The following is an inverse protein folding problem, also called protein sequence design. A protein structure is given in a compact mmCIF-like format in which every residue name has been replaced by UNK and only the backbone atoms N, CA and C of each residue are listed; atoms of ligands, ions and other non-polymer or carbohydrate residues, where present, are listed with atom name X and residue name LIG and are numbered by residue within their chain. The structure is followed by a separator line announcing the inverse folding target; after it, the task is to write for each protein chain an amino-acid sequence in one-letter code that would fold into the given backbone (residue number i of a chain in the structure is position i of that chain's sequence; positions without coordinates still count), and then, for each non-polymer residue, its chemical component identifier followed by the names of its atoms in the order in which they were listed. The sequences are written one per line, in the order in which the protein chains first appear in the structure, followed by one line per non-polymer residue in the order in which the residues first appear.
data_IF_804299258350
#
_entry.id   IF_804299258350
#
_cell.length_a   1.000
_cell.length_b   1.000
_cell.length_c   1.000
_cell.angle_alpha   90.00
_cell.angle_beta   90.00
_cell.angle_gamma   90.00
#
_symmetry.space_group_name_H-M   'P 1'
#
loop_
_entity.id
_entity.type
_entity.pdbx_description
1 polymer ?
#
# COMPACT_ATOMS: atom_id res chain seq x y z
N UNK A 1 -47.47 -16.37 -57.27
CA UNK A 1 -46.99 -16.64 -55.98
C UNK A 1 -45.33 -15.46 -55.80
N UNK A 2 -45.62 -14.46 -54.89
CA UNK A 2 -46.53 -13.44 -53.80
C UNK A 2 -45.38 -12.21 -53.83
N UNK A 3 -46.76 -11.25 -54.32
CA UNK A 3 -46.51 -9.94 -53.73
C UNK A 3 -46.04 -9.80 -52.35
N UNK A 4 -45.03 -9.42 -52.10
CA UNK A 4 -44.57 -8.60 -50.90
C UNK A 4 -45.97 -8.26 -50.19
N UNK A 5 -46.07 -7.72 -49.13
CA UNK A 5 -47.75 -6.66 -48.62
C UNK A 5 -46.55 -5.53 -48.29
N UNK A 6 -47.07 -4.87 -48.24
CA UNK A 6 -46.69 -3.08 -48.04
C UNK A 6 -47.15 -3.17 -46.67
N UNK A 7 -46.26 -3.01 -45.28
CA UNK A 7 -46.66 -2.97 -43.73
C UNK A 7 -47.94 -1.90 -43.44
N UNK A 8 -48.73 -2.34 -42.61
CA UNK A 8 -49.26 -1.86 -42.13
C UNK A 8 -49.24 -0.47 -41.46
N UNK A 9 -49.82 0.81 -41.67
CA UNK A 9 -49.45 2.25 -41.17
C UNK A 9 -49.17 2.29 -39.63
N UNK A 10 -49.78 1.00 -38.86
CA UNK A 10 -48.66 0.88 -37.45
C UNK A 10 -47.71 0.50 -37.21
N UNK A 11 -46.85 0.13 -38.06
CA UNK A 11 -45.15 -0.62 -38.08
C UNK A 11 -44.63 0.95 -38.23
N UNK A 12 -45.08 1.49 -39.34
CA UNK A 12 -44.06 2.86 -39.72
C UNK A 12 -44.61 3.76 -38.44
N UNK A 13 -45.29 4.01 -38.11
CA UNK A 13 -45.53 4.75 -36.75
C UNK A 13 -45.53 4.24 -35.23
N UNK A 14 -44.92 3.20 -35.19
CA UNK A 14 -44.10 2.28 -33.71
C UNK A 14 -42.21 2.69 -34.36
N UNK A 15 -42.24 2.59 -35.65
CA UNK A 15 -41.05 3.01 -36.31
C UNK A 15 -40.80 4.84 -36.02
N UNK A 16 -41.18 5.25 -36.15
CA UNK A 16 -41.53 6.59 -35.60
C UNK A 16 -41.65 6.99 -34.21
N UNK A 17 -42.24 6.14 -33.19
CA UNK A 17 -42.54 6.28 -32.16
C UNK A 17 -41.33 5.90 -31.13
N UNK A 18 -40.39 4.70 -31.67
CA UNK A 18 -38.85 4.29 -31.44
C UNK A 18 -37.65 5.08 -31.72
N UNK A 19 -38.10 5.81 -32.73
CA UNK A 19 -36.90 7.06 -33.37
C UNK A 19 -37.55 8.04 -32.04
N UNK A 20 -38.10 8.53 -31.76
CA UNK A 20 -38.72 9.65 -30.65
C UNK A 20 -38.18 9.14 -29.60
N UNK A 21 -37.83 7.69 -29.24
CA UNK A 21 -37.63 7.44 -27.90
C UNK A 21 -35.74 7.12 -28.02
N UNK A 22 -35.30 7.02 -29.38
CA UNK A 22 -33.93 6.82 -29.06
C UNK A 22 -32.88 7.59 -28.35
N UNK A 23 -31.99 7.35 -27.56
CA UNK A 23 -30.73 8.58 -27.18
C UNK A 23 -29.87 9.10 -27.95
N UNK A 24 -30.26 9.04 -29.48
CA UNK A 24 -29.54 9.71 -29.68
C UNK A 24 -30.00 10.71 -30.67
N UNK A 25 -31.34 11.23 -29.88
CA UNK A 25 -32.14 12.04 -30.51
C UNK A 25 -31.65 13.30 -29.06
N UNK A 26 -30.89 13.09 -28.67
CA UNK A 26 -30.65 14.36 -27.64
C UNK A 26 -30.17 15.49 -28.58
N UNK A 27 -29.54 15.52 -29.20
CA UNK A 27 -28.62 16.73 -30.33
C UNK A 27 -29.69 16.99 -31.53
N UNK A 28 -29.57 18.22 -31.85
CA UNK A 28 -30.19 18.72 -32.87
C UNK A 28 -29.18 19.90 -33.55
N UNK A 29 -29.30 19.73 -34.92
CA UNK A 29 -28.70 20.59 -35.19
C UNK A 29 -29.42 21.61 -36.10
N UNK A 30 -29.18 23.36 -35.90
CA UNK A 30 -29.82 24.18 -35.79
C UNK A 30 -29.24 25.79 -36.17
N UNK A 31 -29.78 27.08 -36.50
CA UNK A 31 -29.31 28.16 -37.26
C UNK A 31 -28.51 28.88 -35.57
N UNK A 32 -27.95 29.27 -36.79
CA UNK A 32 -26.70 30.41 -35.90
C UNK A 32 -27.37 30.90 -34.57
N UNK A 33 -28.76 31.92 -33.89
CA UNK A 33 -28.85 32.83 -33.01
C UNK A 33 -29.40 31.98 -31.82
N UNK A 34 -29.62 30.57 -31.87
CA UNK A 34 -30.24 29.83 -30.55
C UNK A 34 -28.34 29.16 -29.94
N UNK A 35 -27.67 29.15 -30.85
CA UNK A 35 -26.08 28.56 -30.54
C UNK A 35 -25.91 29.89 -29.60
N UNK A 36 -25.48 31.12 -29.89
CA UNK A 36 -24.75 32.00 -29.11
C UNK A 36 -25.07 32.02 -27.73
N UNK A 37 -26.40 31.47 -27.67
CA UNK A 37 -27.25 31.82 -26.50
C UNK A 37 -26.78 30.71 -25.47
N UNK A 38 -26.53 29.41 -25.98
CA UNK A 38 -26.41 28.07 -24.78
C UNK A 38 -24.82 27.99 -24.49
N UNK A 39 -24.80 27.78 -23.42
CA UNK A 39 -23.21 27.17 -23.09
C UNK A 39 -22.98 26.34 -23.85
N UNK A 40 -21.58 26.16 -23.58
CA UNK A 40 -21.27 24.30 -24.15
C UNK A 40 -21.08 23.70 -23.01
N UNK A 41 -21.47 22.06 -23.91
CA UNK A 41 -21.51 21.01 -22.34
C UNK A 41 -19.76 21.07 -21.19
N UNK A 42 -20.27 20.72 -20.31
CA UNK A 42 -19.22 20.36 -19.54
C UNK A 42 -17.94 19.59 -20.40
N UNK A 43 -16.96 20.21 -20.00
CA UNK A 43 -15.93 19.49 -20.34
C UNK A 43 -15.07 19.25 -21.98
N UNK A 44 -15.75 20.30 -22.17
CA UNK A 44 -15.62 19.89 -23.70
C UNK A 44 -14.68 20.61 -24.41
N UNK A 45 -13.81 20.67 -23.49
CA UNK A 45 -12.15 21.52 -23.52
C UNK A 45 -11.09 20.74 -23.20
N UNK A 46 -12.00 19.46 -22.36
CA UNK A 46 -10.82 18.50 -22.03
C UNK A 46 -10.29 17.68 -23.41
N UNK A 47 -11.08 17.15 -24.16
CA UNK A 47 -10.70 16.43 -25.37
C UNK A 47 -9.98 17.55 -26.41
N UNK A 48 -8.89 16.70 -26.66
CA UNK A 48 -8.02 17.34 -28.12
C UNK A 48 -6.85 18.02 -27.04
N UNK A 49 -7.01 17.97 -25.94
CA UNK A 49 -5.39 18.62 -25.37
C UNK A 49 -4.25 17.40 -25.59
N UNK A 50 -2.85 17.75 -25.63
CA UNK A 50 -1.99 16.63 -25.88
C UNK A 50 -1.75 16.35 -24.53
N UNK A 51 -1.39 15.11 -24.77
CA UNK A 51 -0.90 14.07 -23.24
C UNK A 51 0.38 13.35 -23.21
N UNK A 52 1.41 13.31 -22.38
CA UNK A 52 2.54 12.56 -22.52
C UNK A 52 1.72 11.38 -21.77
N UNK A 53 2.03 10.26 -22.79
CA UNK A 53 1.99 8.46 -21.65
C UNK A 53 2.87 8.65 -21.30
N UNK A 54 4.16 9.05 -21.18
CA UNK A 54 5.45 9.21 -19.76
C UNK A 54 5.25 9.31 -18.38
N UNK A 55 4.68 10.55 -18.68
CA UNK A 55 4.51 11.35 -17.25
C UNK A 55 2.51 10.82 -16.72
N UNK A 56 1.72 10.46 -17.47
CA UNK A 56 0.24 10.51 -17.87
C UNK A 56 -0.55 11.95 -17.40
N UNK A 57 0.11 12.49 -18.06
CA UNK A 57 -0.44 14.08 -17.98
C UNK A 57 -0.36 14.96 -19.16
N UNK A 58 -1.63 15.45 -18.63
CA UNK A 58 -1.70 16.68 -20.31
C UNK A 58 -1.02 17.92 -20.25
N UNK A 59 -0.85 18.15 -21.66
CA UNK A 59 0.21 19.44 -21.66
C UNK A 59 -0.08 20.50 -21.93
N UNK A 60 -1.29 20.48 -21.71
CA UNK A 60 -2.18 22.23 -21.84
C UNK A 60 -1.42 22.73 -23.28
N UNK A 61 -1.39 22.21 -24.33
CA UNK A 61 -1.66 22.70 -25.55
C UNK A 61 -2.82 21.81 -26.73
N UNK A 62 -3.29 22.17 -27.37
CA UNK A 62 -4.29 21.88 -28.01
C UNK A 62 -4.04 21.59 -29.47
N UNK A 63 -4.43 20.34 -29.54
CA UNK A 63 -4.08 19.81 -30.99
C UNK A 63 -5.60 19.67 -31.96
N UNK A 64 -6.69 19.39 -30.95
CA UNK A 64 -8.13 19.88 -31.80
C UNK A 64 -8.68 21.19 -31.63
N UNK A 65 -9.38 21.60 -32.34
CA UNK A 65 -9.76 23.13 -32.16
C UNK A 65 -11.01 22.39 -31.47
N UNK A 66 -11.54 22.96 -30.61
CA UNK A 66 -12.94 22.46 -29.69
C UNK A 66 -13.10 23.98 -29.09
N UNK A 67 -12.74 25.07 -29.52
CA UNK A 67 -13.76 26.60 -29.72
C UNK A 67 -14.31 26.56 -30.44
N UNK A 68 -14.68 26.33 -32.01
CA UNK A 68 -15.26 26.58 -33.04
C UNK A 68 -16.34 25.40 -32.76
N UNK A 69 -17.40 26.46 -32.47
CA UNK A 69 -19.00 25.54 -32.66
C UNK A 69 -19.99 25.71 -33.80
N UNK A 70 -19.64 26.45 -34.78
CA UNK A 70 -20.65 26.85 -36.04
C UNK A 70 -19.69 26.27 -37.34
N UNK A 71 -20.24 25.31 -38.04
CA UNK A 71 -19.89 24.42 -38.94
C UNK A 71 -20.01 25.73 -40.05
N UNK A 72 -18.97 24.94 -41.29
CA UNK A 72 -19.18 26.00 -42.33
C UNK A 72 -20.66 26.10 -43.11
N UNK A 73 -21.55 25.85 -43.13
CA UNK A 73 -22.95 25.93 -43.48
C UNK A 73 -23.71 26.84 -42.42
N UNK A 74 -22.64 27.56 -41.59
CA UNK A 74 -23.91 28.34 -40.54
C UNK A 74 -24.21 27.91 -39.25
N UNK A 75 -24.64 26.82 -39.57
CA UNK A 75 -25.58 25.91 -38.54
C UNK A 75 -24.07 25.37 -37.11
N UNK A 76 -25.19 25.15 -36.35
CA UNK A 76 -24.04 24.59 -35.04
C UNK A 76 -24.95 23.45 -34.26
N UNK A 77 -24.22 22.36 -33.63
CA UNK A 77 -24.99 20.91 -32.33
C UNK A 77 -25.46 21.78 -31.28
N UNK A 78 -26.77 21.57 -31.06
CA UNK A 78 -27.27 21.71 -29.84
C UNK A 78 -27.79 20.56 -29.40
N UNK A 79 -27.39 20.11 -28.09
CA UNK A 79 -27.96 18.83 -27.43
C UNK A 79 -28.70 19.14 -25.55
N UNK A 80 -29.19 18.47 -25.07
CA UNK A 80 -30.39 18.79 -24.17
C UNK A 80 -29.10 17.55 -23.04
N UNK A 81 -29.00 18.38 -22.19
CA UNK A 81 -28.18 17.65 -21.11
C UNK A 81 -28.80 17.60 -19.63
N UNK A 82 -29.63 15.95 -19.80
CA UNK A 82 -30.42 15.60 -19.10
C UNK A 82 -29.88 15.41 -17.26
N UNK A 83 -28.31 15.62 -17.31
CA UNK A 83 -28.12 16.20 -15.95
C UNK A 83 -27.93 16.65 -15.27
N UNK A 84 -28.56 17.91 -16.11
CA UNK A 84 -28.23 19.55 -15.98
C UNK A 84 -29.77 20.13 -15.88
N UNK A 85 -30.57 19.53 -15.39
CA UNK A 85 -31.74 20.15 -15.53
C UNK A 85 -32.79 20.11 -16.65
N UNK A 86 -32.18 19.39 -18.04
CA UNK A 86 -32.59 19.58 -19.22
C UNK A 86 -32.15 20.88 -19.91
N UNK A 87 -31.24 21.23 -19.71
CA UNK A 87 -30.68 22.68 -20.52
C UNK A 87 -29.79 22.75 -21.81
N UNK A 88 -30.23 22.67 -22.67
CA UNK A 88 -29.36 23.05 -23.68
C UNK A 88 -28.24 23.83 -24.17
N UNK A 89 -27.52 22.68 -24.40
CA UNK A 89 -25.55 23.06 -24.56
C UNK A 89 -24.93 22.68 -25.89
N UNK A 90 -24.02 23.88 -26.32
CA UNK A 90 -23.73 23.68 -27.38
C UNK A 90 -22.32 22.70 -27.63
N UNK A 91 -22.17 21.85 -28.79
CA UNK A 91 -21.04 21.17 -28.74
C UNK A 91 -19.99 21.87 -30.24
N UNK A 92 -18.84 21.74 -29.48
CA UNK A 92 -17.60 22.15 -30.22
C UNK A 92 -18.17 20.99 -31.74
N UNK A 93 -17.55 21.80 -32.89
CA UNK A 93 -17.96 21.34 -34.25
C UNK A 93 -16.98 19.68 -34.59
N UNK A 94 -16.11 19.63 -33.92
CA UNK A 94 -15.31 18.66 -33.97
C UNK A 94 -15.59 17.46 -33.01
N UNK A 95 -16.71 17.37 -32.11
CA UNK A 95 -17.60 16.75 -31.86
C UNK A 95 -18.19 15.85 -32.25
N UNK A 96 -18.52 14.26 -32.24
CA UNK A 96 -19.24 14.06 -33.25
C UNK A 96 -20.41 12.90 -32.23
N UNK A 97 -20.06 12.22 -31.13
CA UNK A 97 -20.81 11.78 -30.21
C UNK A 97 -21.10 11.92 -28.96
N UNK A 98 -21.37 13.25 -28.77
CA UNK A 98 -21.83 13.40 -27.12
C UNK A 98 -22.89 12.70 -26.57
N UNK A 99 -22.66 12.25 -25.54
CA UNK A 99 -24.15 11.68 -24.34
C UNK A 99 -23.69 11.89 -23.03
N UNK A 100 -25.10 12.52 -22.03
CA UNK A 100 -24.89 12.85 -21.02
C UNK A 100 -25.16 11.39 -20.15
N UNK A 101 -24.82 10.71 -19.45
CA UNK A 101 -24.98 9.44 -18.71
C UNK A 101 -25.26 9.80 -17.02
N UNK A 102 -26.09 9.09 -16.34
CA UNK A 102 -26.99 9.77 -15.28
C UNK A 102 -26.64 8.19 -14.08
N UNK A 103 -26.83 7.35 -14.69
CA UNK A 103 -26.33 5.82 -13.85
C UNK A 103 -24.64 6.08 -13.45
N UNK A 104 -24.46 5.98 -11.97
CA UNK A 104 -23.07 5.73 -11.81
C UNK A 104 -23.24 4.48 -11.09
N UNK A 105 -22.56 3.29 -11.25
CA UNK A 105 -22.71 2.33 -10.26
C UNK A 105 -20.92 2.79 -9.38
N UNK A 106 -21.28 2.81 -7.90
CA UNK A 106 -20.16 2.98 -7.47
C UNK A 106 -19.29 2.07 -6.35
N UNK A 107 -18.76 1.15 -7.82
CA UNK A 107 -18.22 -0.37 -7.27
C UNK A 107 -16.77 0.32 -6.82
N UNK A 108 -16.62 -0.69 -6.32
CA UNK A 108 -14.79 -0.33 -5.85
C UNK A 108 -14.45 -1.53 -6.27
N UNK A 109 -13.34 -1.75 -6.70
CA UNK A 109 -11.90 -2.31 -7.30
C UNK A 109 -10.86 -2.10 -6.66
N UNK A 110 -10.53 -3.52 -6.07
CA UNK A 110 -9.47 -3.55 -5.56
C UNK A 110 -8.02 -4.35 -5.99
N UNK A 111 -6.69 -3.74 -6.07
CA UNK A 111 -5.77 -5.08 -6.56
C UNK A 111 -4.60 -4.47 -5.69
N UNK A 112 -3.72 -5.82 -5.82
CA UNK A 112 -2.01 -5.46 -4.94
C UNK A 112 -1.00 -5.89 -6.15
N UNK A 113 -0.23 -5.15 -5.65
CA UNK A 113 1.15 -5.00 -6.61
C UNK A 113 2.36 -4.51 -5.72
N UNK A 114 3.06 -6.10 -6.34
CA UNK A 114 4.42 -6.34 -5.67
C UNK A 114 5.60 -5.59 -5.87
N UNK A 115 5.69 -4.77 -6.93
CA UNK A 115 6.29 -3.95 -7.78
C UNK A 115 5.62 -2.32 -8.33
N UNK A 116 6.79 -1.83 -8.62
CA UNK A 116 6.18 -0.37 -9.29
C UNK A 116 6.07 -0.91 -11.18
N UNK A 117 6.25 -1.79 -11.52
CA UNK A 117 6.10 -1.98 -13.17
C UNK A 117 4.96 -2.88 -12.70
N UNK A 118 4.40 -3.96 -12.04
CA UNK A 118 3.39 -4.37 -11.90
C UNK A 118 1.94 -3.40 -12.05
N UNK A 119 2.25 -2.39 -10.96
CA UNK A 119 1.29 -1.48 -11.00
C UNK A 119 1.02 -0.40 -12.04
N UNK A 120 2.30 -0.21 -13.12
CA UNK A 120 2.56 0.59 -14.30
C UNK A 120 1.51 -0.56 -15.02
N UNK A 121 1.54 -1.33 -15.27
CA UNK A 121 1.60 -2.54 -16.20
C UNK A 121 -0.28 -2.70 -15.82
N UNK A 122 -0.89 -2.89 -15.49
CA UNK A 122 -1.88 -3.43 -14.53
C UNK A 122 -1.75 -5.33 -14.07
N UNK A 123 -0.62 -5.46 -14.47
CA UNK A 123 -0.47 -6.83 -13.87
C UNK A 123 -0.90 -7.57 -12.62
N UNK A 124 -1.93 -8.54 -12.40
CA UNK A 124 -1.80 -8.07 -10.59
C UNK A 124 -1.29 -9.75 -10.48
N UNK A 125 -0.35 -9.15 -9.90
CA UNK A 125 0.70 -10.45 -8.66
C UNK A 125 -0.19 -11.39 -8.24
N UNK A 126 -0.70 -12.62 -8.86
CA UNK A 126 -1.72 -13.67 -7.86
C UNK A 126 -0.66 -14.34 -6.99
N UNK A 127 0.76 -13.85 -6.14
CA UNK A 127 1.48 -14.39 -5.02
C UNK A 127 1.31 -13.34 -3.94
N UNK A 128 0.24 -12.36 -3.67
CA UNK A 128 -0.10 -11.59 -2.83
C UNK A 128 -0.37 -12.84 -1.05
N UNK A 129 0.49 -13.72 -0.43
CA UNK A 129 0.55 -14.31 0.89
C UNK A 129 -0.08 -13.39 1.52
N UNK A 130 -0.27 -11.78 1.83
CA UNK A 130 -1.25 -10.83 2.47
C UNK A 130 -2.70 -10.82 2.12
N UNK A 131 -3.30 -11.74 1.70
CA UNK A 131 -4.56 -11.54 1.02
C UNK A 131 -5.71 -11.10 2.39
N UNK A 132 -4.92 -11.41 3.20
CA UNK A 132 -6.13 -10.72 4.43
C UNK A 132 -5.99 -9.27 4.97
N UNK A 133 -4.44 -8.89 4.77
CA UNK A 133 -4.46 -7.15 4.75
C UNK A 133 -4.87 -6.52 4.04
N UNK A 134 -5.15 -7.09 2.28
CA UNK A 134 -5.85 -6.81 1.16
C UNK A 134 -6.96 -6.42 1.79
N UNK A 135 -8.15 -8.01 2.29
CA UNK A 135 -9.29 -7.97 2.55
C UNK A 135 -9.22 -6.55 3.52
N UNK A 136 -8.94 -6.44 4.75
CA UNK A 136 -8.72 -5.35 5.41
C UNK A 136 -8.98 -4.06 4.82
N UNK A 137 -8.33 -3.89 4.41
CA UNK A 137 -8.08 -2.71 4.02
C UNK A 137 -9.41 -2.12 3.01
N UNK A 138 -9.40 -3.00 1.87
CA UNK A 138 -10.42 -2.91 0.86
C UNK A 138 -12.13 -2.66 2.03
N UNK A 139 -12.26 -3.41 2.85
CA UNK A 139 -12.94 -3.03 3.53
C UNK A 139 -13.05 -1.64 4.57
N UNK A 140 -11.82 -1.44 4.86
CA UNK A 140 -11.88 -0.17 5.53
C UNK A 140 -12.05 1.36 4.43
N UNK A 141 -11.68 1.03 3.11
CA UNK A 141 -12.32 1.68 2.29
C UNK A 141 -14.13 1.34 1.79
N UNK A 142 -13.99 0.82 2.04
CA UNK A 142 -15.76 0.75 1.91
C UNK A 142 -16.52 1.34 3.02
N UNK A 143 -16.11 1.01 4.16
CA UNK A 143 -16.42 1.88 5.53
C UNK A 143 -16.70 3.18 5.16
N UNK A 144 -15.38 3.72 4.77
CA UNK A 144 -15.21 5.69 4.52
C UNK A 144 -15.95 5.96 4.33
N UNK A 145 -16.32 5.09 2.76
CA UNK A 145 -17.18 5.72 1.73
C UNK A 145 -18.90 5.47 1.89
N UNK A 146 -19.27 5.06 3.24
CA UNK A 146 -20.59 4.98 3.87
C UNK A 146 -21.26 3.91 3.02
N UNK A 147 -20.39 2.79 2.51
CA UNK A 147 -21.02 1.47 1.55
C UNK A 147 -21.42 0.35 2.67
N UNK A 148 -19.74 0.43 3.47
CA UNK A 148 -20.04 -0.57 4.22
C UNK A 148 -20.46 -0.33 5.94
N UNK A 149 -20.99 -0.71 7.23
CA UNK A 149 -21.26 -0.42 8.57
C UNK A 149 -19.82 -0.81 8.77
N UNK A 150 -19.23 -0.02 10.18
CA UNK A 150 -18.13 -0.51 10.94
C UNK A 150 -18.52 -1.47 12.05
N UNK A 151 -19.39 -1.69 11.86
CA UNK A 151 -19.75 -2.82 12.85
C UNK A 151 -19.85 -4.26 11.99
N UNK A 152 -19.96 -4.81 10.87
CA UNK A 152 -19.44 -5.43 9.93
C UNK A 152 -18.33 -6.04 9.91
N UNK A 153 -16.77 -5.24 10.68
CA UNK A 153 -15.69 -5.77 10.28
C UNK A 153 -15.68 -5.94 11.99
N UNK A 154 -15.06 -7.73 12.34
CA UNK A 154 -14.59 -8.05 13.18
C UNK A 154 -12.69 -8.28 13.59
N UNK A 155 -12.40 -8.48 14.89
CA UNK A 155 -11.31 -9.27 15.18
C UNK A 155 -10.27 -7.92 14.87
N UNK A 156 -9.07 -8.61 14.34
CA UNK A 156 -7.83 -8.51 13.54
C UNK A 156 -7.94 -7.19 12.57
N UNK A 157 -8.94 -7.25 11.89
CA UNK A 157 -9.37 -6.07 10.60
C UNK A 157 -9.47 -4.81 11.27
N UNK A 158 -10.27 -5.02 12.83
CA UNK A 158 -10.59 -3.57 13.47
C UNK A 158 -9.33 -3.06 13.98
N UNK A 159 -8.29 -3.80 14.42
CA UNK A 159 -6.93 -2.95 14.76
C UNK A 159 -6.17 -2.51 13.68
N UNK A 160 -6.13 -3.00 12.97
CA UNK A 160 -5.18 -2.66 11.68
C UNK A 160 -6.29 -1.46 11.14
N UNK A 161 -7.69 -1.55 10.98
CA UNK A 161 -7.80 0.05 10.65
C UNK A 161 -7.94 1.08 11.60
N UNK A 162 -8.01 0.60 12.90
CA UNK A 162 -7.87 2.18 13.96
C UNK A 162 -6.14 2.11 14.21
N UNK A 163 -5.47 1.62 13.76
CA UNK A 163 -4.20 2.17 13.98
C UNK A 163 -3.74 1.37 15.29
N UNK A 164 -4.44 0.10 15.74
CA UNK A 164 -3.94 -0.43 17.25
C UNK A 164 -3.33 -1.41 17.25
N UNK A 165 -2.90 -2.11 15.81
CA UNK A 165 -1.64 -2.97 15.94
C UNK A 165 -0.53 -3.20 16.20
N UNK A 166 0.66 -3.77 16.04
CA UNK A 166 1.72 -3.61 16.43
C UNK A 166 2.41 -3.83 15.09
N UNK A 167 2.25 -4.44 14.43
CA UNK A 167 2.87 -4.85 13.19
C UNK A 167 2.73 -3.33 11.92
N UNK A 168 1.72 -2.98 12.16
CA UNK A 168 1.04 -2.26 10.92
C UNK A 168 0.52 -0.84 11.02
N UNK A 169 1.45 -0.14 12.15
CA UNK A 169 1.22 1.34 12.87
C UNK A 169 1.43 2.14 11.55
N UNK A 170 1.35 3.44 11.93
CA UNK A 170 1.09 4.49 11.04
C UNK A 170 3.16 4.82 10.94
N UNK A 171 3.62 4.55 11.70
CA UNK A 171 5.32 4.57 12.12
C UNK A 171 5.37 3.01 10.96
N UNK A 172 4.72 2.18 10.50
CA UNK A 172 5.44 1.43 9.67
C UNK A 172 5.36 1.76 7.90
N UNK A 173 4.32 2.95 7.94
CA UNK A 173 4.22 3.25 6.43
C UNK A 173 2.74 2.96 5.80
N UNK A 174 1.77 1.62 6.33
CA UNK A 174 1.27 1.12 5.67
C UNK A 174 -0.20 2.24 6.27
N UNK A 175 -0.35 3.23 5.85
CA UNK A 175 -1.25 3.85 6.26
C UNK A 175 -1.12 5.30 5.45
N UNK A 176 0.17 5.13 4.89
CA UNK A 176 0.49 5.84 3.80
C UNK A 176 -0.33 5.67 2.71
N UNK A 177 -1.17 6.71 2.22
CA UNK A 177 -2.36 6.77 0.97
C UNK A 177 -1.77 7.49 0.11
N UNK A 178 -1.82 7.68 -1.48
CA UNK A 178 -2.03 8.22 -2.56
C UNK A 178 -3.01 8.22 -2.77
N UNK A 179 -3.77 9.43 -2.97
CA UNK A 179 -5.25 9.67 -3.74
C UNK A 179 -5.33 10.79 -4.69
N UNK A 180 -5.50 10.32 -5.96
CA UNK A 180 -5.67 10.84 -6.65
C UNK A 180 -7.64 10.89 -7.35
N UNK A 181 -8.05 12.25 -7.34
CA UNK A 181 -9.51 12.72 -7.77
C UNK A 181 -9.46 13.36 -8.71
N UNK A 182 -10.41 12.30 -9.49
CA UNK A 182 -10.86 13.35 -10.99
C UNK A 182 -11.94 13.93 -11.07
N UNK A 183 -12.37 15.16 -11.26
CA UNK A 183 -13.30 16.16 -11.62
C UNK A 183 -14.34 16.02 -10.25
N UNK A 184 -15.06 16.61 -10.21
CA UNK A 184 -16.00 17.00 -9.18
C UNK A 184 -15.50 18.22 -8.30
N UNK A 185 -15.89 18.58 -7.34
CA UNK A 185 -16.23 19.40 -6.36
C UNK A 185 -15.50 19.28 -5.21
N UNK A 186 -14.70 19.92 -4.03
CA UNK A 186 -14.88 20.11 -2.79
C UNK A 186 -14.75 18.68 -2.12
N UNK A 187 -14.18 17.66 -2.65
CA UNK A 187 -12.99 16.32 -2.16
C UNK A 187 -11.66 16.36 -2.71
N UNK A 188 -11.07 16.25 -1.30
CA UNK A 188 -9.37 15.87 -1.79
C UNK A 188 -9.55 14.47 -1.71
N UNK A 189 -10.35 13.50 -1.50
CA UNK A 189 -10.40 11.94 -1.60
C UNK A 189 -9.39 11.64 -0.20
N UNK A 190 -9.39 12.62 0.68
CA UNK A 190 -9.27 12.16 2.12
C UNK A 190 -10.71 11.36 2.47
N UNK A 191 -10.11 10.18 3.32
CA UNK A 191 -11.79 9.76 4.46
C UNK A 191 -10.64 8.72 5.29
N UNK A 192 -11.44 8.32 6.07
CA UNK A 192 -11.15 7.57 7.23
C UNK A 192 -11.49 6.09 6.73
N UNK A 193 -10.73 5.13 7.39
CA UNK A 193 -10.80 3.68 7.23
C UNK A 193 -11.29 2.79 8.40
N UNK A 194 -11.68 3.88 9.26
CA UNK A 194 -12.09 3.46 10.38
C UNK A 194 -13.65 3.44 10.88
N UNK A 195 -14.13 4.46 10.19
CA UNK A 195 -15.99 5.06 10.35
C UNK A 195 -16.32 5.94 9.05
N UNK A 196 -17.41 6.05 9.18
CA UNK A 196 -18.10 6.52 7.77
C UNK A 196 -17.39 8.26 7.91
N UNK A 197 -17.11 8.71 6.70
CA UNK A 197 -16.30 9.76 6.08
C UNK A 197 -17.18 9.86 5.10
N UNK A 198 -18.27 9.52 4.93
CA UNK A 198 -18.55 9.69 3.17
C UNK A 198 -19.14 10.82 2.89
N UNK A 199 -19.51 12.08 3.58
CA UNK A 199 -20.18 13.12 3.36
C UNK A 199 -19.18 14.13 2.17
N UNK A 200 -17.89 13.98 2.36
CA UNK A 200 -17.03 14.55 1.40
C UNK A 200 -17.10 13.86 -0.07
N UNK A 201 -17.43 12.45 -0.39
CA UNK A 201 -17.26 11.58 -0.94
C UNK A 201 -18.97 11.52 -2.16
N UNK A 202 -19.62 12.33 -0.86
CA UNK A 202 -21.45 12.05 -1.95
C UNK A 202 -21.59 13.65 -2.11
N UNK A 203 -21.09 14.75 -1.45
CA UNK A 203 -20.98 16.20 -2.14
C UNK A 203 -20.06 16.02 -3.32
N UNK A 204 -19.02 15.69 -3.42
CA UNK A 204 -18.16 15.47 -4.76
C UNK A 204 -18.65 14.51 -5.84
N UNK A 205 -19.59 13.47 -5.72
CA UNK A 205 -20.21 12.71 -6.44
C UNK A 205 -21.49 13.74 -7.26
N UNK A 206 -21.96 14.38 -5.91
CA UNK A 206 -23.48 14.92 -6.63
C UNK A 206 -23.10 16.50 -7.73
N UNK A 207 -21.50 16.69 -7.35
CA UNK A 207 -20.86 17.92 -8.10
C UNK A 207 -20.83 17.52 -9.59
N UNK A 208 -20.32 16.37 -9.64
CA UNK A 208 -19.60 15.44 -11.08
C UNK A 208 -20.18 16.25 -12.23
N UNK A 209 -21.47 16.12 -12.33
CA UNK A 209 -22.98 16.56 -13.34
C UNK A 209 -22.24 18.22 -13.94
N UNK A 210 -21.58 19.16 -12.67
CA UNK A 210 -21.35 20.53 -13.25
C UNK A 210 -19.73 20.37 -13.43
N UNK A 211 -19.20 20.13 -12.82
CA UNK A 211 -17.71 19.83 -12.72
C UNK A 211 -17.07 18.76 -13.32
N UNK A 212 -17.11 18.17 -14.73
CA UNK A 212 -16.96 17.01 -15.24
C UNK A 212 -15.17 17.14 -15.45
N UNK A 213 -14.79 15.94 -15.32
CA UNK A 213 -13.13 15.83 -16.07
C UNK A 213 -13.18 14.27 -16.60
N UNK A 214 -12.16 14.08 -17.30
CA UNK A 214 -11.57 13.08 -18.30
C UNK A 214 -11.30 11.42 -16.87
N UNK A 215 -12.88 10.86 -17.06
CA UNK A 215 -12.18 9.43 -15.85
C UNK A 215 -11.47 8.52 -16.96
N UNK A 216 -11.60 8.06 -18.27
CA UNK A 216 -10.82 7.23 -18.89
C UNK A 216 -11.12 7.98 -20.45
N UNK A 217 -10.11 7.61 -21.50
CA UNK A 217 -9.76 8.34 -22.78
C UNK A 217 -8.90 7.20 -23.87
N UNK A 218 -8.90 7.35 -25.15
CA UNK A 218 -8.10 7.06 -26.19
C UNK A 218 -7.08 8.03 -26.58
N UNK A 219 -5.85 7.75 -26.51
CA UNK A 219 -4.94 8.44 -26.95
C UNK A 219 -4.44 7.68 -28.35
N UNK A 220 -4.44 8.95 -29.35
CA UNK A 220 -3.82 8.66 -30.48
C UNK A 220 -2.23 9.23 -30.70
N UNK A 221 -1.90 9.01 -31.39
CA UNK A 221 -0.48 9.48 -31.53
C UNK A 221 0.09 11.21 -32.36
N UNK A 222 0.51 11.54 -32.18
CA UNK A 222 0.68 13.42 -32.61
C UNK A 222 0.87 13.38 -33.99
N UNK A 223 1.80 12.04 -34.49
CA UNK A 223 2.12 12.08 -36.01
C UNK A 223 0.76 11.75 -36.94
N UNK A 224 -0.18 10.78 -36.03
CA UNK A 224 -1.38 10.55 -36.83
C UNK A 224 -2.38 11.66 -37.61
N UNK A 225 -1.65 13.21 -37.24
CA UNK A 225 -2.46 14.35 -37.09
C UNK A 225 -1.87 14.87 -38.87
N UNK A 226 -0.73 14.32 -38.94
CA UNK A 226 0.34 14.82 -40.12
C UNK A 226 -0.26 13.81 -41.22
N UNK A 227 -0.44 14.71 -42.46
CA UNK A 227 -1.00 13.63 -43.80
C UNK A 227 -0.06 12.42 -44.16
N UNK A 228 1.02 12.99 -44.60
CA UNK A 228 1.85 12.07 -45.31
C UNK A 228 3.56 12.46 -45.45
N UNK A 229 4.98 11.84 -45.60
CA UNK A 229 5.23 12.29 -46.28
C UNK A 229 6.68 12.42 -45.00
N UNK A 230 7.81 12.84 -44.83
CA UNK A 230 9.07 13.04 -44.23
C UNK A 230 9.16 13.51 -43.10
N UNK A 231 7.86 14.49 -42.81
CA UNK A 231 7.89 15.29 -42.09
C UNK A 231 7.23 13.99 -40.43
N UNK A 232 5.89 13.28 -41.11
CA UNK A 232 5.37 12.66 -40.10
C UNK A 232 6.40 11.15 -39.85
N UNK A 233 7.23 10.76 -40.76
CA UNK A 233 8.11 9.98 -40.45
C UNK A 233 9.09 10.36 -39.26
N UNK A 234 9.65 11.50 -39.67
CA UNK A 234 10.25 12.00 -38.47
C UNK A 234 9.77 12.28 -37.18
N UNK A 235 8.76 12.80 -37.15
CA UNK A 235 8.11 12.70 -36.09
C UNK A 235 7.84 11.27 -35.46
N UNK A 236 7.29 10.55 -35.85
CA UNK A 236 6.91 9.09 -35.85
C UNK A 236 7.90 8.64 -34.62
N UNK A 237 9.10 9.24 -35.35
CA UNK A 237 10.62 7.80 -35.25
C UNK A 237 10.95 9.04 -33.91
N UNK A 238 10.89 10.59 -33.16
CA UNK A 238 11.51 11.17 -32.38
C UNK A 238 9.98 11.07 -30.92
N UNK A 239 9.24 10.57 -31.70
CA UNK A 239 8.21 9.74 -30.58
C UNK A 239 8.45 8.61 -29.90
N UNK A 240 9.16 7.50 -30.62
CA UNK A 240 9.11 6.05 -30.54
C UNK A 240 10.58 6.17 -29.72
N UNK A 241 11.45 7.05 -30.22
CA UNK A 241 12.77 7.03 -29.36
C UNK A 241 12.17 7.71 -27.73
N UNK A 242 11.56 9.23 -27.92
CA UNK A 242 11.40 9.66 -26.65
C UNK A 242 10.86 8.56 -25.26
N UNK A 243 9.45 7.89 -26.42
CA UNK A 243 8.82 6.85 -25.36
C UNK A 243 10.24 5.71 -24.63
N UNK A 244 10.98 4.62 -25.82
CA UNK A 244 12.18 3.91 -25.23
C UNK A 244 12.95 4.93 -24.37
N UNK A 245 13.99 5.89 -24.39
CA UNK A 245 14.76 6.29 -23.69
C UNK A 245 13.95 6.83 -22.27
N UNK A 246 12.41 6.40 -22.04
CA UNK A 246 12.21 7.26 -21.00
C UNK A 246 11.24 5.70 -20.44
N UNK A 247 11.69 4.22 -20.52
CA UNK A 247 11.36 3.50 -20.52
C UNK A 247 11.68 2.30 -18.92
N UNK A 248 10.68 1.96 -18.38
CA UNK A 248 10.86 1.65 -17.03
C UNK A 248 11.87 0.32 -16.94
N UNK A 249 12.96 -0.11 -16.89
CA UNK A 249 13.61 -1.41 -16.73
C UNK A 249 13.36 -1.95 -15.74
N UNK A 250 12.89 -3.44 -16.36
CA UNK A 250 12.19 -4.15 -15.18
C UNK A 250 13.54 -5.29 -14.84
N UNK A 251 14.11 -4.73 -13.83
CA UNK A 251 14.87 -5.46 -13.07
C UNK A 251 15.06 -6.13 -11.82
N UNK A 252 14.35 -7.35 -12.25
CA UNK A 252 13.69 -8.29 -11.13
C UNK A 252 15.21 -8.89 -10.48
N UNK A 253 15.88 -8.55 -9.87
CA UNK A 253 16.72 -9.02 -9.30
C UNK A 253 16.40 -9.57 -7.96
N UNK A 254 16.21 -11.02 -8.02
CA UNK A 254 15.91 -11.97 -6.83
C UNK A 254 16.85 -12.10 -6.14
N UNK A 255 16.15 -11.39 -4.51
CA UNK A 255 17.06 -11.11 -3.24
C UNK A 255 17.19 -12.37 -2.83
N UNK A 256 18.06 -12.77 -2.40
CA UNK A 256 18.65 -14.03 -1.71
C UNK A 256 19.14 -13.38 -0.15
N UNK A 257 17.72 -13.61 0.13
CA UNK A 257 17.62 -13.37 2.11
C UNK A 257 18.56 -14.65 3.17
N UNK A 258 18.21 -15.38 2.27
CA UNK A 258 19.64 -16.66 3.41
C UNK A 258 20.55 -16.52 3.81
N UNK A 259 21.16 -15.67 4.20
CA UNK A 259 22.52 -15.26 4.74
C UNK A 259 22.29 -15.21 6.63
N UNK A 260 21.72 -16.91 6.92
CA UNK A 260 22.19 -17.46 8.20
C UNK A 260 20.94 -16.53 9.21
N UNK A 261 19.47 -16.10 8.63
CA UNK A 261 18.86 -15.88 9.39
C UNK A 261 17.89 -16.90 9.05
N UNK A 262 16.92 -17.52 9.78
CA UNK A 262 16.12 -18.42 9.81
C UNK A 262 14.30 -17.72 10.06
N UNK A 263 14.27 -16.21 10.24
CA UNK A 263 13.52 -15.73 10.74
C UNK A 263 12.54 -15.13 9.30
N UNK A 264 13.69 -14.78 8.50
CA UNK A 264 13.30 -14.09 7.28
C UNK A 264 12.45 -15.08 6.32
N UNK A 265 11.44 -14.34 5.57
CA UNK A 265 10.93 -14.73 4.61
C UNK A 265 11.32 -14.72 3.13
N UNK A 266 10.64 -14.74 2.24
CA UNK A 266 11.16 -14.81 0.52
C UNK A 266 11.95 -13.23 0.25
N UNK A 267 10.80 -12.57 0.93
CA UNK A 267 10.63 -11.00 0.94
C UNK A 267 11.73 -10.16 1.38
N UNK A 268 12.77 -10.95 1.99
CA UNK A 268 13.74 -10.40 3.43
C UNK A 268 13.10 -9.95 4.54
N UNK A 269 11.84 -10.04 4.84
CA UNK A 269 11.04 -9.82 5.74
C UNK A 269 10.95 -10.85 7.02
N UNK A 270 10.79 -10.24 8.28
CA UNK A 270 10.84 -11.26 9.45
C UNK A 270 9.45 -11.79 9.69
N UNK A 271 9.61 -13.30 9.81
CA UNK A 271 8.29 -13.94 9.85
C UNK A 271 7.50 -13.42 11.29
N UNK A 272 8.58 -13.16 12.77
CA UNK A 272 8.29 -12.64 13.58
C UNK A 272 9.04 -11.92 14.38
N UNK A 273 8.04 -10.97 15.47
CA UNK A 273 8.85 -10.21 15.82
C UNK A 273 9.58 -11.20 16.91
N UNK A 274 10.31 -10.41 18.13
CA UNK A 274 10.51 -10.60 19.20
C UNK A 274 11.98 -11.91 18.99
N UNK A 275 12.28 -11.35 17.57
CA UNK A 275 13.61 -12.65 17.24
C UNK A 275 14.73 -11.82 17.58
N UNK A 276 15.96 -12.49 17.76
CA UNK A 276 17.64 -11.68 17.59
C UNK A 276 18.32 -12.85 18.09
N UNK A 277 20.07 -12.13 18.17
CA UNK A 277 21.08 -12.93 17.85
C UNK A 277 21.39 -12.46 19.77
N UNK A 278 21.24 -13.73 20.44
CA UNK A 278 21.99 -13.61 21.35
C UNK A 278 22.85 -14.28 22.65
N UNK A 279 23.75 -13.36 22.75
CA UNK A 279 25.19 -13.91 23.10
C UNK A 279 25.66 -13.55 24.75
N UNK A 280 25.67 -14.63 25.83
CA UNK A 280 26.08 -14.70 27.31
C UNK A 280 27.52 -14.94 27.48
N UNK A 281 28.16 -13.84 28.28
CA UNK A 281 29.26 -14.05 28.93
C UNK A 281 29.48 -14.03 30.60
N UNK A 282 29.66 -15.21 31.14
CA UNK A 282 29.84 -15.14 32.26
C UNK A 282 31.33 -14.77 32.55
N UNK A 283 31.56 -13.46 33.16
CA UNK A 283 32.42 -12.24 33.40
C UNK A 283 33.26 -13.09 35.09
N UNK A 284 32.57 -12.59 35.98
CA UNK A 284 33.50 -13.80 37.69
C UNK A 284 32.41 -13.45 38.17
N UNK A 285 33.46 -13.75 39.90
CA UNK A 285 32.18 -13.09 40.94
C UNK A 285 33.22 -12.83 41.75
N UNK A 286 32.88 -12.15 43.35
CA UNK A 286 33.88 -12.00 43.84
C UNK A 286 33.21 -12.38 45.53
N UNK A 287 34.13 -12.03 46.65
CA UNK A 287 33.21 -12.36 47.89
C UNK A 287 32.74 -13.78 48.00
N UNK A 288 33.34 -14.45 48.01
CA UNK A 288 32.47 -15.85 47.68
C UNK A 288 32.90 -16.38 48.95
N UNK A 289 31.73 -17.48 49.58
CA UNK A 289 31.86 -18.55 50.78
C UNK A 289 30.89 -18.87 50.39
N UNK A 290 31.27 -20.41 49.99
CA UNK A 290 30.00 -21.41 50.29
C UNK A 290 31.01 -22.37 51.60
N UNK A 291 31.96 -22.87 51.27
CA UNK A 291 32.86 -23.93 52.06
C UNK A 291 32.94 -23.55 53.72
N UNK A 292 32.96 -24.00 54.19
CA UNK A 292 33.02 -24.06 56.17
C UNK A 292 34.80 -23.81 55.86
N UNK A 293 35.63 -23.84 55.39
CA UNK A 293 37.53 -24.45 55.11
C UNK A 293 37.63 -24.30 53.87
N UNK A 294 38.49 -23.04 53.49
CA UNK A 294 39.33 -23.00 51.98
C UNK A 294 38.34 -22.24 51.01
N UNK A 295 38.88 -21.82 50.01
CA UNK A 295 37.95 -21.46 48.80
C UNK A 295 37.18 -22.44 48.51
N UNK A 296 36.44 -21.35 48.17
CA UNK A 296 34.68 -22.09 47.22
C UNK A 296 35.12 -22.56 45.87
N UNK A 297 34.74 -23.79 46.04
CA UNK A 297 34.96 -24.08 44.46
C UNK A 297 33.33 -24.53 43.53
N UNK A 298 33.55 -22.78 43.20
CA UNK A 298 32.21 -22.31 42.30
C UNK A 298 32.32 -22.49 40.31
N UNK A 299 30.92 -23.18 40.61
CA UNK A 299 30.53 -23.29 38.85
C UNK A 299 29.20 -22.28 38.65
N UNK A 300 28.95 -21.75 37.67
CA UNK A 300 27.76 -21.26 37.04
C UNK A 300 26.66 -21.50 35.93
N UNK A 301 25.65 -22.20 36.02
CA UNK A 301 24.55 -22.84 35.46
C UNK A 301 23.76 -21.82 34.49
N UNK A 302 23.75 -21.47 33.02
CA UNK A 302 23.12 -20.96 32.40
C UNK A 302 21.94 -21.58 32.08
N UNK A 303 20.63 -20.38 32.28
CA UNK A 303 19.49 -21.02 31.37
C UNK A 303 18.64 -20.01 31.07
N UNK A 304 18.40 -20.60 29.64
CA UNK A 304 17.36 -19.41 28.75
C UNK A 304 16.04 -20.43 27.93
N UNK A 305 14.86 -20.70 28.23
CA UNK A 305 14.32 -20.97 28.14
C UNK A 305 14.51 -23.18 27.98
N UNK A 306 14.89 -23.58 27.25
CA UNK A 306 14.85 -25.10 27.05
C UNK A 306 16.69 -24.90 26.70
N UNK A 307 17.32 -24.02 26.45
CA UNK A 307 18.64 -23.87 26.43
C UNK A 307 19.68 -23.68 28.00
N UNK A 308 20.74 -24.66 28.15
CA UNK A 308 21.26 -24.92 29.66
C UNK A 308 22.81 -24.66 29.04
N UNK A 309 23.39 -24.35 29.44
CA UNK A 309 24.98 -24.42 29.73
C UNK A 309 25.17 -24.30 31.16
N UNK A 310 26.58 -24.66 31.42
CA UNK A 310 27.03 -24.93 32.56
C UNK A 310 29.15 -24.09 32.67
N UNK A 311 29.34 -23.63 32.93
CA UNK A 311 31.07 -23.09 33.08
C UNK A 311 31.51 -24.27 33.52
N UNK A 312 33.28 -24.28 33.62
CA UNK A 312 34.10 -24.92 34.45
C UNK A 312 33.83 -24.87 35.72
N UNK A 313 34.23 -25.57 36.73
CA UNK A 313 34.23 -25.40 37.80
C UNK A 313 35.82 -24.08 38.65
N UNK A 314 35.83 -23.61 39.18
CA UNK A 314 37.18 -22.51 39.94
C UNK A 314 36.67 -22.80 41.23
N UNK A 315 37.71 -23.51 41.86
CA UNK A 315 38.10 -22.83 43.71
C UNK A 315 38.68 -21.81 43.51
N UNK A 316 38.19 -20.66 43.90
CA UNK A 316 38.29 -19.57 44.41
C UNK A 316 37.15 -18.64 45.17
N UNK A 317 37.41 -18.02 46.00
CA UNK A 317 36.91 -16.84 46.28
C UNK A 317 36.50 -15.83 45.56
N UNK A 318 37.36 -15.27 44.49
CA UNK A 318 36.94 -14.61 43.37
C UNK A 318 37.25 -15.16 41.82
N UNK A 319 36.84 -15.80 41.34
CA UNK A 319 36.36 -16.76 40.20
C UNK A 319 36.28 -16.06 38.82
N UNK A 320 37.26 -15.89 37.72
CA UNK A 320 36.63 -15.44 36.75
C UNK A 320 36.87 -16.53 35.74
N UNK A 321 35.67 -16.59 35.02
CA UNK A 321 35.34 -17.82 34.20
C UNK A 321 35.69 -17.16 32.81
N UNK A 322 35.53 -16.04 32.38
CA UNK A 322 34.94 -15.10 31.44
C UNK A 322 34.44 -16.44 30.43
N UNK A 323 33.64 -17.35 30.40
CA UNK A 323 32.71 -18.06 29.31
C UNK A 323 31.90 -17.28 28.82
N UNK A 324 32.24 -17.65 27.46
CA UNK A 324 31.11 -17.20 26.55
C UNK A 324 30.36 -18.34 25.48
N UNK A 325 28.71 -17.92 25.72
CA UNK A 325 28.09 -18.84 25.03
C UNK A 325 27.17 -18.38 24.20
N UNK A 326 27.28 -18.39 22.85
CA UNK A 326 26.40 -17.88 21.87
C UNK A 326 25.27 -19.23 21.95
N UNK A 327 24.19 -18.36 21.89
CA UNK A 327 22.77 -19.03 21.94
C UNK A 327 22.04 -18.81 20.90
N UNK A 328 22.77 -18.18 19.74
CA UNK A 328 21.91 -18.27 18.50
C UNK A 328 21.10 -17.46 18.34
N UNK A 329 19.80 -17.51 17.50
CA UNK A 329 19.14 -17.37 17.38
C UNK A 329 17.86 -17.84 18.03
N UNK A 330 17.38 -16.54 19.05
CA UNK A 330 16.65 -16.73 20.49
C UNK A 330 15.05 -16.20 20.29
N UNK A 331 14.00 -16.73 20.49
CA UNK A 331 12.94 -15.67 20.46
C UNK A 331 13.23 -14.93 22.10
N UNK A 332 13.00 -13.55 21.91
CA UNK A 332 13.13 -12.82 23.31
C UNK A 332 12.45 -12.21 24.28
N UNK A 333 11.38 -13.24 24.76
CA UNK A 333 10.47 -13.45 25.68
C UNK A 333 11.25 -14.11 26.73
N UNK A 334 12.00 -14.80 26.52
CA UNK A 334 12.25 -15.65 27.41
C UNK A 334 13.70 -14.68 28.40
N UNK A 335 14.02 -14.99 29.67
CA UNK A 335 14.69 -14.37 30.63
C UNK A 335 16.24 -15.42 30.81
N UNK A 336 17.12 -14.75 30.81
CA UNK A 336 18.61 -15.13 30.99
C UNK A 336 18.25 -15.49 32.90
N UNK A 337 18.69 -16.15 32.85
CA UNK A 337 18.40 -17.03 34.22
C UNK A 337 20.29 -17.84 34.55
N UNK A 338 20.57 -17.06 35.54
CA UNK A 338 21.95 -17.65 35.82
C UNK A 338 21.94 -17.84 37.44
N UNK A 339 22.78 -19.22 37.86
CA UNK A 339 23.01 -19.68 39.11
C UNK A 339 24.56 -19.77 39.56
N UNK A 340 24.13 -19.27 40.78
CA UNK A 340 26.09 -20.15 40.98
C UNK A 340 26.22 -21.19 41.89
N UNK A 341 26.71 -21.76 41.67
CA UNK A 341 26.57 -23.33 42.31
C UNK A 341 27.97 -23.59 43.32
N UNK A 342 28.20 -23.97 44.47
CA UNK A 342 29.73 -24.47 45.08
C UNK A 342 29.15 -26.33 44.88
N UNK A 343 30.57 -26.53 43.91
CA UNK A 343 30.57 -28.10 44.15
C UNK A 343 31.21 -28.93 45.51
N UNK A 344 30.41 -29.60 45.61
CA UNK A 344 30.48 -30.44 47.24
C UNK A 344 30.33 -32.06 46.73
N UNK A 345 31.25 -32.59 47.88
CA UNK A 345 31.59 -34.17 47.80
C UNK A 345 30.05 -35.06 47.89
N UNK A 346 28.89 -34.68 48.23
CA UNK A 346 27.71 -35.08 48.07
C UNK A 346 26.30 -34.35 47.39
N UNK A 347 26.10 -32.81 47.64
CA UNK A 347 24.82 -32.69 47.36
C UNK A 347 25.64 -30.74 47.24
N UNK A 348 25.96 -30.31 45.28
CA UNK A 348 26.04 -28.84 45.44
C UNK A 348 25.12 -27.94 45.93
N UNK A 349 25.97 -26.99 46.58
CA UNK A 349 25.05 -26.04 46.94
C UNK A 349 24.74 -24.58 46.55
N UNK A 350 23.53 -24.28 46.35
CA UNK A 350 23.03 -22.99 45.55
C UNK A 350 23.46 -21.70 46.24
N UNK A 351 24.64 -21.07 45.53
CA UNK A 351 25.18 -19.28 46.42
C UNK A 351 24.13 -18.32 46.21
N UNK A 352 22.98 -18.61 45.10
CA UNK A 352 22.75 -17.30 44.25
C UNK A 352 22.44 -17.70 43.06
N UNK A 353 20.81 -16.87 42.76
CA UNK A 353 20.47 -17.19 41.05
C UNK A 353 19.58 -15.50 41.51
N UNK A 354 19.55 -15.35 39.90
CA UNK A 354 19.11 -14.22 39.45
C UNK A 354 18.65 -14.95 37.90
N UNK A 355 17.82 -13.74 37.89
CA UNK A 355 16.67 -13.54 36.34
C UNK A 355 16.96 -12.22 35.75
N UNK A 356 17.68 -12.05 34.61
CA UNK A 356 17.52 -10.99 33.86
C UNK A 356 16.97 -10.94 32.33
N UNK A 357 15.80 -10.07 31.96
CA UNK A 357 15.28 -10.05 30.25
C UNK A 357 16.26 -9.50 29.69
N UNK A 358 17.27 -10.10 28.46
CA UNK A 358 18.02 -9.45 27.48
C UNK A 358 17.46 -8.12 26.92
N UNK A 359 18.35 -7.10 26.90
CA UNK A 359 17.45 -6.20 25.95
C UNK A 359 18.71 -5.48 25.05
N UNK A 360 18.26 -5.17 23.67
CA UNK A 360 19.05 -4.46 22.68
C UNK A 360 19.90 -4.42 22.85
N UNK A 361 21.44 -4.22 22.41
CA UNK A 361 22.70 -4.07 22.34
C UNK A 361 23.50 -5.08 24.03
N UNK A 362 24.87 -4.55 24.18
CA UNK A 362 25.21 -4.77 25.57
C UNK A 362 25.26 -4.58 26.21
N UNK A 363 24.63 -5.32 27.54
CA UNK A 363 24.56 -4.81 29.17
C UNK A 363 25.41 -5.88 30.16
N UNK A 364 25.95 -5.18 30.95
CA UNK A 364 26.88 -6.13 32.18
C UNK A 364 25.05 -6.20 33.27
N UNK A 365 25.34 -6.88 33.73
CA UNK A 365 24.38 -7.41 34.97
C UNK A 365 25.02 -8.00 36.30
N UNK A 366 25.18 -7.02 37.46
CA UNK A 366 25.66 -7.63 38.87
C UNK A 366 24.22 -8.47 39.61
N UNK A 367 24.59 -9.48 40.41
CA UNK A 367 24.10 -10.43 41.19
C UNK A 367 24.64 -10.97 42.04
N UNK A 368 23.48 -10.56 43.41
CA UNK A 368 23.87 -11.10 44.61
C UNK A 368 23.86 -12.46 44.44
N UNK A 369 24.93 -12.67 45.92
CA UNK A 369 25.35 -14.38 46.19
C UNK A 369 24.95 -13.98 47.71
N UNK A 370 24.42 -15.13 48.52
CA UNK A 370 24.85 -15.46 50.16
C UNK A 370 26.06 -14.66 50.64
N UNK A 371 27.24 -14.99 49.63
CA UNK A 371 28.06 -13.89 49.75
C UNK A 371 28.72 -13.57 48.96
N UNK A 372 29.16 -12.24 48.85
CA UNK A 372 29.85 -11.31 47.72
C UNK A 372 28.73 -11.59 46.35
N UNK A 373 28.76 -11.31 45.14
CA UNK A 373 27.88 -10.99 44.14
C UNK A 373 29.14 -12.02 42.53
N UNK A 374 27.81 -11.75 41.90
CA UNK A 374 28.88 -12.17 40.32
C UNK A 374 28.05 -11.64 39.17
N UNK A 375 28.82 -11.16 38.34
CA UNK A 375 28.56 -10.97 37.15
C UNK A 375 28.27 -11.18 35.74
N UNK A 376 27.06 -10.88 34.92
CA UNK A 376 27.24 -11.79 33.65
C UNK A 376 27.08 -10.36 32.82
N UNK A 377 27.22 -10.86 31.43
CA UNK A 377 27.14 -9.60 30.48
C UNK A 377 26.33 -10.26 29.65
N UNK A 378 24.72 -9.64 28.98
CA UNK A 378 24.73 -10.11 27.65
C UNK A 378 24.41 -9.24 26.73
N UNK A 379 24.73 -9.86 25.34
CA UNK A 379 24.07 -8.83 24.09
C UNK A 379 23.66 -9.23 23.19
N UNK A 380 22.62 -8.64 23.00
CA UNK A 380 21.55 -8.82 22.15
C UNK A 380 21.18 -8.01 20.94
N UNK A 381 21.04 -9.16 19.98
CA UNK A 381 21.26 -8.09 18.52
C UNK A 381 19.98 -8.64 17.54
N UNK A 382 18.97 -7.60 17.37
CA UNK A 382 17.49 -7.94 16.87
C UNK A 382 18.20 -8.63 15.43
N UNK A 383 16.81 -9.29 14.58
CA UNK A 383 17.09 -9.63 13.39
C UNK A 383 16.80 -8.48 12.62
N UNK A 384 17.47 -8.60 11.23
CA UNK A 384 16.98 -7.36 10.48
C UNK A 384 15.42 -7.07 10.33
N UNK A 385 15.44 -5.78 10.21
CA UNK A 385 14.03 -5.30 10.15
C UNK A 385 13.31 -5.08 11.92
N UNK A 386 13.52 -5.70 12.94
CA UNK A 386 13.43 -5.34 14.33
C UNK A 386 14.20 -4.50 14.77
N UNK A 387 13.66 -3.91 15.90
CA UNK A 387 13.97 -2.71 16.79
C UNK A 387 12.96 -2.43 17.90
N UNK A 388 13.66 -1.72 19.03
CA UNK A 388 13.15 -1.43 19.99
C UNK A 388 13.74 -2.49 21.30
N UNK A 389 13.91 -2.45 22.30
CA UNK A 389 14.57 -2.76 23.68
C UNK A 389 14.09 -4.79 23.54
N UNK A 390 13.43 -5.25 23.11
CA UNK A 390 13.02 -6.30 23.27
C UNK A 390 13.28 -7.04 21.95
N UNK A 391 13.49 -6.14 20.42
CA UNK A 391 13.41 -6.41 19.03
C UNK A 391 11.68 -7.01 18.54
N UNK A 392 10.65 -5.72 19.44
CA UNK A 392 9.65 -6.07 19.48
C UNK A 392 9.05 -5.61 18.34
N UNK A 393 9.65 -4.51 17.74
CA UNK A 393 9.17 -3.67 17.00
C UNK A 393 9.69 -3.52 15.32
N UNK A 394 8.81 -3.86 14.37
CA UNK A 394 9.14 -3.54 13.08
C UNK A 394 9.59 -1.94 12.67
N UNK A 395 10.69 -2.45 12.16
CA UNK A 395 11.78 -1.31 11.47
C UNK A 395 11.79 -1.05 10.05
N UNK A 396 10.97 -0.82 9.03
CA UNK A 396 11.05 -0.97 7.78
C UNK A 396 12.94 -0.03 7.16
N UNK A 397 13.26 -0.61 5.83
CA UNK A 397 14.34 -0.72 5.91
C UNK A 397 14.15 0.05 3.86
N UNK A 398 14.50 1.09 3.84
CA UNK A 398 15.35 1.61 2.00
C UNK A 398 15.20 0.77 1.27
#
# INVERSE_FOLDING_TARGET
MRSSPTPPPLYLSLLLFLSWNSPVLSCMTVNNSKCESAPFVPGHNLIGEGFDVITLRRKGAYLIDVATYRKPDGTCTLCTNRNQNKTLQKLPASVVDWRAISQCKTDISSSAHTTVSSLLTSNTDQDIHDWKLHSCLSMGVSIGLGKLNPSAVQGSCKNLLENRDVATRYSSGLHQHYTDVVGGDGWLGEFSLAYDDSLGFKNWLNSLKDHADVASYFIRPMYQLIPKGTKKSGMKAAIEQYITDNDVSQSHSQRNCWRGNSNLDFNCCPRQAWRGKLTVEIIQAWNLKGDHLGPTDSYVKLRFGSINHQTRMIESSYPRWNAYFDLGQVDTHSDVYVELWDEDLFYDDLLGSCSRRPTQGTRIFSCSADSGSYEFKTTLTCDSHLTGAWCHQYTPSP
#
